data_IF_266712516690
#
_entry.id   IF_266712516690
#
_cell.length_a   1.000
_cell.length_b   1.000
_cell.length_c   1.000
_cell.angle_alpha   90.00
_cell.angle_beta   90.00
_cell.angle_gamma   90.00
#
_symmetry.space_group_name_H-M   'P 1'
#
loop_
_entity.id
_entity.type
_entity.pdbx_description
1 polymer ?
#
# COMPACT_ATOMS: atom_id res chain seq x y z
N UNK A 1 -10.59 34.56 -30.24
CA UNK A 1 -10.54 34.52 -28.39
C UNK A 1 -12.11 33.48 -28.07
N UNK A 2 -12.83 33.62 -28.58
CA UNK A 2 -13.77 33.47 -28.21
C UNK A 2 -14.25 31.79 -28.50
N UNK A 3 -13.31 31.22 -29.59
CA UNK A 3 -13.71 29.67 -30.32
C UNK A 3 -13.00 29.04 -29.37
N UNK A 4 -11.57 29.11 -29.27
CA UNK A 4 -10.74 28.53 -27.86
C UNK A 4 -11.17 28.31 -26.59
N UNK A 5 -12.16 29.47 -26.08
CA UNK A 5 -13.05 29.60 -25.23
C UNK A 5 -14.14 28.98 -25.01
N UNK A 6 -14.79 28.98 -26.14
CA UNK A 6 -16.07 27.72 -25.98
C UNK A 6 -15.74 26.45 -26.44
N UNK A 7 -14.84 26.21 -27.12
CA UNK A 7 -14.49 24.51 -27.23
C UNK A 7 -13.23 24.22 -25.73
N UNK A 8 -12.90 24.74 -25.13
CA UNK A 8 -12.39 24.41 -23.74
C UNK A 8 -13.34 24.01 -22.75
N UNK A 9 -14.25 24.83 -22.74
CA UNK A 9 -15.34 24.44 -22.11
C UNK A 9 -16.15 22.98 -22.13
N UNK A 10 -16.50 23.25 -23.97
CA UNK A 10 -16.92 21.81 -23.82
C UNK A 10 -16.18 20.33 -23.72
N UNK A 11 -14.76 20.67 -23.59
CA UNK A 11 -14.14 19.78 -23.97
C UNK A 11 -13.81 19.18 -22.19
N UNK A 12 -13.71 20.11 -21.13
CA UNK A 12 -13.75 19.88 -19.70
C UNK A 12 -15.49 19.08 -19.65
N UNK A 13 -16.11 19.65 -20.32
CA UNK A 13 -17.18 18.83 -19.93
C UNK A 13 -17.24 17.57 -20.48
N UNK A 14 -16.93 17.24 -21.51
CA UNK A 14 -16.49 15.94 -22.21
C UNK A 14 -15.46 14.91 -21.13
N UNK A 15 -14.64 15.60 -20.80
CA UNK A 15 -13.62 15.26 -19.64
C UNK A 15 -14.27 14.83 -18.24
N UNK A 16 -15.33 15.58 -17.78
CA UNK A 16 -15.86 15.77 -16.70
C UNK A 16 -16.85 14.30 -16.86
N UNK A 17 -17.91 13.94 -17.96
CA UNK A 17 -18.73 13.02 -18.14
C UNK A 17 -18.08 11.87 -18.31
N UNK A 18 -16.66 11.91 -19.10
CA UNK A 18 -15.78 10.45 -18.61
C UNK A 18 -15.57 10.12 -17.62
N UNK A 19 -15.30 10.77 -16.36
CA UNK A 19 -15.09 10.96 -14.83
C UNK A 19 -16.19 10.11 -14.19
N UNK A 20 -17.67 10.68 -14.41
CA UNK A 20 -18.83 10.32 -14.07
C UNK A 20 -19.00 8.99 -14.47
N UNK A 21 -19.45 8.78 -15.59
CA UNK A 21 -19.56 7.34 -16.37
C UNK A 21 -18.50 6.67 -15.56
N UNK A 22 -17.10 6.44 -15.74
CA UNK A 22 -16.13 5.75 -14.93
C UNK A 22 -16.82 5.21 -13.79
N UNK A 23 -17.04 6.21 -12.86
CA UNK A 23 -18.03 6.18 -11.61
C UNK A 23 -18.92 5.87 -11.12
N UNK A 24 -19.73 5.32 -12.04
CA UNK A 24 -20.75 4.49 -12.64
C UNK A 24 -20.78 3.19 -12.33
N UNK A 25 -19.63 3.24 -13.75
CA UNK A 25 -19.02 1.41 -13.78
C UNK A 25 -19.03 0.48 -13.26
N UNK A 26 -18.03 1.55 -12.19
CA UNK A 26 -17.12 0.85 -11.23
C UNK A 26 -18.00 0.90 -9.88
N UNK A 27 -19.31 1.39 -9.65
CA UNK A 27 -20.24 1.48 -8.45
C UNK A 27 -20.08 0.48 -7.10
N UNK A 28 -19.65 -0.52 -7.73
CA UNK A 28 -19.32 -1.83 -7.01
C UNK A 28 -18.08 -2.15 -6.46
N UNK A 29 -17.14 -1.37 -6.91
CA UNK A 29 -15.54 -1.20 -7.15
C UNK A 29 -15.08 0.22 -6.59
N UNK A 30 -15.34 1.42 -6.22
CA UNK A 30 -14.85 2.64 -6.25
C UNK A 30 -13.78 2.88 -6.11
N UNK A 31 -13.20 1.85 -5.37
CA UNK A 31 -11.23 2.16 -5.15
C UNK A 31 -10.96 1.89 -6.74
N UNK A 32 -11.34 0.86 -7.74
CA UNK A 32 -10.85 0.74 -9.17
C UNK A 32 -10.84 2.18 -9.98
N UNK A 33 -11.75 2.98 -9.28
CA UNK A 33 -11.97 4.43 -10.28
C UNK A 33 -11.32 5.81 -9.17
N UNK A 34 -10.63 5.48 -8.67
CA UNK A 34 -9.27 6.61 -7.76
C UNK A 34 -8.05 6.49 -8.35
N UNK A 35 -7.42 7.25 -8.66
CA UNK A 35 -6.11 7.62 -8.53
C UNK A 35 -5.32 7.85 -7.48
N UNK A 36 -4.34 6.89 -7.83
CA UNK A 36 -3.02 6.49 -7.07
C UNK A 36 -2.79 7.50 -6.04
N UNK A 37 -2.63 7.02 -4.89
CA UNK A 37 -2.11 7.94 -3.98
C UNK A 37 -0.31 7.65 -4.28
N UNK A 38 0.17 8.86 -4.33
CA UNK A 38 1.71 8.48 -4.01
C UNK A 38 2.40 8.59 -2.58
N UNK A 39 1.87 8.81 -1.87
CA UNK A 39 2.16 8.42 -0.25
C UNK A 39 1.52 7.16 -0.02
N UNK A 40 0.46 6.68 -0.54
CA UNK A 40 0.22 5.12 -0.07
C UNK A 40 1.07 4.18 -0.54
N UNK A 41 1.55 4.26 -2.05
CA UNK A 41 2.15 3.38 -2.77
C UNK A 41 3.97 3.63 -2.11
N UNK A 42 4.16 4.97 -1.74
CA UNK A 42 5.57 4.93 -1.30
C UNK A 42 5.70 4.36 0.10
N UNK A 43 4.70 4.09 1.21
CA UNK A 43 4.67 3.53 2.42
C UNK A 43 4.63 2.09 1.83
N UNK A 44 4.36 1.57 1.01
CA UNK A 44 4.28 -0.13 0.87
C UNK A 44 5.49 -0.32 -0.03
N UNK A 45 5.87 0.58 -0.85
CA UNK A 45 7.20 0.23 -1.48
C UNK A 45 8.41 0.60 -0.50
N UNK A 46 8.37 0.70 0.32
CA UNK A 46 9.16 1.78 1.42
C UNK A 46 10.87 2.33 0.33
N UNK A 47 10.51 2.78 -0.63
CA UNK A 47 12.04 3.27 -1.88
C UNK A 47 13.18 3.34 -0.56
N UNK A 48 14.58 3.20 -0.90
CA UNK A 48 15.75 3.56 -0.33
C UNK A 48 16.46 5.03 -0.65
N UNK A 49 16.14 5.21 -1.85
CA UNK A 49 16.63 6.66 -2.03
C UNK A 49 16.18 7.46 -3.22
N UNK A 50 16.29 8.62 -3.16
CA UNK A 50 15.35 9.79 -4.54
C UNK A 50 16.79 10.49 -5.10
N UNK A 51 16.82 9.92 -6.19
CA UNK A 51 17.59 10.50 -7.17
C UNK A 51 16.85 11.48 -8.17
N UNK A 52 17.54 13.12 -8.38
CA UNK A 52 17.02 13.73 -9.52
C UNK A 52 17.20 13.41 -10.85
N UNK A 53 16.29 12.80 -11.51
CA UNK A 53 16.84 12.36 -13.45
C UNK A 53 16.99 13.30 -14.08
N UNK A 54 16.66 14.57 -13.58
CA UNK A 54 16.25 15.85 -14.91
C UNK A 54 14.95 15.67 -15.79
N UNK A 55 15.14 16.40 -16.70
CA UNK A 55 14.08 17.06 -17.74
C UNK A 55 14.03 15.85 -18.80
N UNK A 56 12.93 14.71 -18.58
CA UNK A 56 12.64 13.92 -19.42
C UNK A 56 11.06 13.91 -20.48
N UNK A 57 10.90 13.58 -21.53
CA UNK A 57 9.70 13.14 -22.41
C UNK A 57 8.94 11.71 -21.90
N UNK A 58 8.10 11.98 -21.14
CA UNK A 58 7.66 10.85 -19.94
C UNK A 58 6.21 10.39 -20.87
N UNK A 59 6.44 8.76 -21.08
CA UNK A 59 4.62 8.18 -21.72
C UNK A 59 3.48 8.50 -20.48
N UNK A 60 2.90 9.48 -21.00
CA UNK A 60 1.00 9.96 -20.00
C UNK A 60 0.81 8.20 -19.81
N UNK A 61 1.03 7.08 -20.58
CA UNK A 61 0.21 5.88 -19.76
C UNK A 61 0.72 5.46 -18.75
N UNK A 62 2.40 5.94 -18.18
CA UNK A 62 2.76 5.50 -17.43
C UNK A 62 2.69 6.77 -16.03
N UNK A 63 2.09 7.77 -16.37
CA UNK A 63 1.40 8.29 -15.21
C UNK A 63 -0.31 7.77 -14.72
N UNK A 64 0.02 7.48 -13.22
CA UNK A 64 -0.82 6.69 -13.47
C UNK A 64 -1.21 7.34 -11.78
N UNK A 65 -0.67 8.29 -11.40
CA UNK A 65 -1.14 8.60 -9.58
C UNK A 65 -0.43 10.27 -9.31
N UNK A 66 -0.80 10.40 -8.17
CA UNK A 66 -0.68 11.94 -7.59
C UNK A 66 -0.06 11.83 -6.60
N UNK A 67 0.99 13.26 -5.60
CA UNK A 67 0.98 12.83 -4.61
C UNK A 67 -0.04 13.86 -4.08
N UNK A 68 -0.63 14.91 -4.22
CA UNK A 68 -1.89 15.35 -4.29
C UNK A 68 -2.84 15.19 -5.00
N UNK A 69 -4.15 15.78 -4.67
CA UNK A 69 -5.10 15.89 -5.15
C UNK A 69 -6.00 14.90 -6.31
N UNK A 70 -4.93 13.77 -5.58
CA UNK A 70 -5.78 12.32 -6.43
C UNK A 70 -7.41 11.79 -5.70
N UNK A 71 -8.31 12.59 -5.12
CA UNK A 71 -9.74 13.24 -4.92
C UNK A 71 -10.22 13.52 -6.06
N UNK A 72 -9.39 15.01 -6.81
CA UNK A 72 -9.83 15.46 -7.53
C UNK A 72 -10.21 15.46 -8.77
N UNK A 73 -9.26 14.15 -9.02
CA UNK A 73 -9.67 13.26 -10.64
C UNK A 73 -9.82 11.93 -10.55
N UNK A 74 -10.47 11.20 -11.53
CA UNK A 74 -10.50 9.88 -11.67
C UNK A 74 -9.23 9.19 -11.65
N UNK A 75 -9.01 7.37 -11.99
CA UNK A 75 -7.97 6.57 -12.54
C UNK A 75 -7.30 6.78 -13.67
N UNK A 76 -7.99 7.65 -14.91
CA UNK A 76 -7.59 8.28 -16.17
C UNK A 76 -7.28 9.63 -16.11
N UNK A 77 -7.18 10.53 -14.60
CA UNK A 77 -6.85 11.94 -14.80
C UNK A 77 -8.02 12.76 -15.07
N UNK A 78 -9.29 12.44 -15.10
CA UNK A 78 -10.56 13.17 -15.29
C UNK A 78 -11.44 13.88 -14.64
N UNK A 79 -11.30 15.30 -14.31
CA UNK A 79 -12.02 15.99 -13.41
C UNK A 79 -13.20 15.49 -12.51
N UNK A 80 -13.03 14.95 -11.65
CA UNK A 80 -14.26 14.69 -10.74
C UNK A 80 -15.32 15.95 -10.35
N UNK A 81 -14.80 17.13 -10.16
CA UNK A 81 -15.13 18.07 -9.91
C UNK A 81 -15.17 19.33 -10.32
N UNK A 82 -16.58 19.80 -10.55
CA UNK A 82 -16.58 21.12 -11.39
C UNK A 82 -15.66 22.54 -11.09
N UNK A 83 -15.46 22.37 -9.80
CA UNK A 83 -14.88 23.70 -9.00
C UNK A 83 -13.30 23.27 -9.92
N UNK A 84 -12.87 22.52 -10.54
CA UNK A 84 -11.41 22.33 -11.81
C UNK A 84 -11.64 23.17 -13.30
N UNK A 85 -12.96 23.38 -13.18
CA UNK A 85 -13.45 23.64 -14.85
C UNK A 85 -12.11 25.35 -14.77
N UNK A 86 -12.22 26.07 -14.20
CA UNK A 86 -11.57 27.19 -14.69
C UNK A 86 -10.70 27.19 -15.04
N UNK A 87 -9.37 26.33 -14.06
CA UNK A 87 -8.21 25.93 -14.34
C UNK A 87 -7.84 25.14 -15.30
N UNK A 88 -8.81 24.33 -15.49
CA UNK A 88 -8.60 23.42 -16.51
C UNK A 88 -8.69 23.96 -17.57
N UNK A 89 -9.66 24.70 -18.17
CA UNK A 89 -10.02 25.57 -19.42
C UNK A 89 -9.19 26.45 -20.04
N UNK A 90 -8.37 26.93 -18.87
CA UNK A 90 -6.90 27.56 -19.33
C UNK A 90 -6.26 27.21 -19.49
N UNK A 91 -5.90 25.88 -18.99
CA UNK A 91 -4.69 25.03 -19.42
C UNK A 91 -5.07 24.83 -20.90
N UNK A 92 -5.88 24.28 -21.17
CA UNK A 92 -6.84 23.59 -22.40
C UNK A 92 -6.74 24.54 -23.65
N UNK A 93 -7.22 25.70 -23.44
CA UNK A 93 -7.40 27.06 -23.86
C UNK A 93 -5.86 27.42 -24.51
N UNK A 94 -4.86 27.46 -23.83
CA UNK A 94 -3.48 27.24 -23.82
C UNK A 94 -2.80 26.56 -24.70
N UNK A 95 -3.12 25.19 -24.79
CA UNK A 95 -3.06 24.24 -25.36
C UNK A 95 -3.41 24.66 -27.12
N UNK A 96 -4.56 25.02 -27.34
CA UNK A 96 -5.65 25.26 -28.39
C UNK A 96 -4.74 26.45 -28.71
N UNK A 97 -3.57 27.32 -28.65
CA UNK A 97 -3.28 28.40 -29.24
C UNK A 97 -2.16 28.18 -28.87
N UNK A 98 -1.20 26.99 -29.01
CA UNK A 98 0.40 26.44 -29.00
C UNK A 98 1.41 27.72 -28.02
N UNK A 99 0.66 27.84 -27.15
CA UNK A 99 1.51 28.21 -25.83
C UNK A 99 2.22 27.18 -25.36
N UNK A 100 3.40 27.47 -25.55
CA UNK A 100 4.32 26.35 -24.29
C UNK A 100 3.77 26.46 -23.10
N UNK A 101 3.58 25.49 -22.26
CA UNK A 101 3.44 25.66 -20.93
C UNK A 101 4.71 24.62 -19.98
N UNK A 102 5.28 25.48 -18.72
CA UNK A 102 6.04 24.76 -18.24
C UNK A 102 5.83 23.33 -17.63
N UNK A 103 6.98 22.94 -17.88
CA UNK A 103 7.03 21.00 -17.37
C UNK A 103 6.32 20.77 -16.37
N UNK A 104 5.86 19.52 -16.49
CA UNK A 104 5.13 19.12 -15.18
C UNK A 104 6.06 18.65 -14.40
N UNK A 105 6.17 18.46 -12.62
CA UNK A 105 6.68 17.48 -11.86
C UNK A 105 6.39 16.75 -11.41
N UNK A 106 7.44 15.46 -11.70
CA UNK A 106 6.89 13.78 -11.44
C UNK A 106 8.04 13.01 -10.31
N UNK A 107 7.11 12.34 -9.21
CA UNK A 107 8.13 11.19 -8.80
C UNK A 107 7.25 10.03 -9.50
N UNK A 108 9.04 9.19 -9.70
CA UNK A 108 8.97 7.77 -10.19
C UNK A 108 9.34 6.93 -8.82
N UNK A 109 8.39 6.03 -9.55
CA UNK A 109 8.72 4.63 -7.96
C UNK A 109 7.86 3.42 -8.94
N UNK A 110 8.58 2.61 -8.95
CA UNK A 110 8.53 1.20 -9.27
C UNK A 110 7.90 0.93 -10.91
N UNK A 111 8.32 1.81 -11.30
CA UNK A 111 8.45 2.10 -13.39
C UNK A 111 7.41 2.85 -13.21
N UNK A 112 6.41 3.44 -12.49
CA UNK A 112 5.16 4.63 -12.53
C UNK A 112 5.65 6.23 -12.06
N UNK A 113 5.03 6.74 -12.53
CA UNK A 113 4.90 8.22 -12.42
C UNK A 113 3.50 8.71 -11.41
N UNK A 114 3.91 9.29 -10.43
CA UNK A 114 3.22 10.31 -10.25
C UNK A 114 3.20 11.85 -9.76
N UNK A 115 2.15 12.27 -10.36
CA UNK A 115 2.50 14.25 -10.31
C UNK A 115 2.52 14.71 -9.45
N UNK A 116 4.06 15.64 -8.88
CA UNK A 116 3.71 16.51 -7.76
C UNK A 116 3.08 17.93 -8.18
N UNK A 117 3.86 18.11 -9.27
CA UNK A 117 2.56 19.72 -10.14
C UNK A 117 2.47 19.17 -11.50
N UNK A 118 1.17 20.04 -11.45
CA UNK A 118 0.81 20.28 -13.03
C UNK A 118 -0.54 18.83 -12.97
N UNK A 119 -1.42 18.38 -11.91
CA UNK A 119 -1.95 17.68 -12.48
C UNK A 119 -2.97 17.98 -13.45
N UNK A 120 -3.88 18.91 -13.44
CA UNK A 120 -4.48 19.62 -14.92
C UNK A 120 -4.14 19.59 -16.38
N UNK A 121 -2.81 19.83 -16.20
CA UNK A 121 -1.69 19.32 -17.58
C UNK A 121 -2.04 17.79 -17.94
N UNK A 122 -1.90 17.32 -17.03
CA UNK A 122 -1.80 15.82 -17.29
C UNK A 122 -2.83 15.35 -17.40
N UNK A 123 -4.33 16.25 -16.45
CA UNK A 123 -5.73 15.56 -17.18
C UNK A 123 -5.77 16.27 -18.60
N UNK A 124 -5.15 17.25 -19.03
CA UNK A 124 -5.96 17.76 -20.63
C UNK A 124 -4.95 17.37 -21.18
N UNK A 125 -3.91 16.44 -21.09
CA UNK A 125 -2.77 15.72 -22.44
C UNK A 125 -3.92 14.45 -22.58
N UNK A 126 -3.71 13.83 -21.64
CA UNK A 126 -4.78 12.55 -21.24
C UNK A 126 -6.43 12.89 -22.21
N UNK A 127 -6.86 13.74 -21.87
CA UNK A 127 -8.23 13.94 -22.76
C UNK A 127 -8.01 14.19 -24.06
N UNK A 128 -6.77 14.87 -24.59
CA UNK A 128 -6.38 15.16 -25.96
C UNK A 128 -5.80 14.31 -26.46
N UNK A 129 -5.60 13.00 -25.53
CA UNK A 129 -4.72 11.55 -26.58
C UNK A 129 -3.19 11.98 -26.56
N UNK A 130 -2.49 13.06 -26.11
CA UNK A 130 -1.36 12.88 -26.25
C UNK A 130 -0.38 11.76 -25.88
N UNK A 131 0.56 11.76 -26.07
CA UNK A 131 1.41 9.70 -26.02
C UNK A 131 2.36 10.35 -25.23
N UNK A 132 3.35 11.46 -25.06
CA UNK A 132 4.18 11.97 -24.07
C UNK A 132 4.26 13.26 -23.70
N UNK A 133 4.39 13.64 -22.55
CA UNK A 133 4.89 15.29 -21.76
C UNK A 133 6.24 15.09 -20.79
N UNK A 134 6.58 16.41 -21.26
CA UNK A 134 8.02 16.95 -20.73
C UNK A 134 7.77 16.82 -19.10
N UNK A 135 8.68 16.59 -18.65
CA UNK A 135 8.37 16.33 -17.14
C UNK A 135 9.70 16.45 -16.32
N UNK A 136 9.60 17.40 -15.46
CA UNK A 136 11.08 17.03 -14.49
C UNK A 136 11.48 16.16 -12.91
N UNK A 137 11.49 14.87 -12.95
CA UNK A 137 11.45 13.67 -12.74
C UNK A 137 12.91 13.44 -11.58
N UNK A 138 12.22 13.15 -10.23
CA UNK A 138 12.95 12.81 -9.58
C UNK A 138 12.18 10.98 -8.95
N UNK A 139 13.13 10.12 -9.16
CA UNK A 139 13.07 8.84 -9.00
C UNK A 139 13.43 8.27 -7.77
N UNK A 140 12.30 7.44 -7.23
CA UNK A 140 12.40 6.82 -6.16
C UNK A 140 12.80 5.45 -6.22
N UNK A 141 14.06 5.09 -5.88
CA UNK A 141 14.54 3.73 -6.26
C UNK A 141 13.50 2.42 -5.39
N UNK A 142 12.87 1.68 -6.01
CA UNK A 142 12.34 0.33 -5.09
C UNK A 142 12.69 -0.86 -5.59
N UNK A 143 13.07 -1.78 -5.30
CA UNK A 143 12.77 -3.55 -5.73
C UNK A 143 11.70 -3.67 -6.36
N UNK A 144 10.23 -3.33 -6.33
CA UNK A 144 9.11 -3.67 -6.80
C UNK A 144 8.70 -3.42 -7.47
N UNK A 145 8.52 -3.47 -8.70
CA UNK A 145 8.26 -3.04 -10.24
C UNK A 145 6.81 -3.42 -10.40
N UNK A 146 6.07 -2.16 -10.35
CA UNK A 146 4.82 -2.11 -10.96
C UNK A 146 4.61 -2.02 -12.42
N UNK A 147 3.23 -2.33 -12.91
CA UNK A 147 2.32 -2.44 -14.01
C UNK A 147 1.59 -1.46 -13.90
N UNK A 148 1.26 -0.24 -15.42
CA UNK A 148 0.43 0.63 -15.26
C UNK A 148 -1.11 -0.13 -15.23
N UNK A 149 -2.15 0.40 -14.89
CA UNK A 149 -3.69 -0.10 -14.46
C UNK A 149 -3.30 -0.96 -13.14
N UNK A 150 -2.81 -1.11 -12.74
CA UNK A 150 -2.90 -2.30 -11.27
C UNK A 150 -3.76 -1.44 -10.20
N UNK A 151 -4.73 -1.78 -9.79
CA UNK A 151 -5.56 -1.44 -8.69
C UNK A 151 -4.57 -1.63 -7.66
N UNK A 152 -5.22 -0.71 -6.67
CA UNK A 152 -4.44 -0.59 -5.17
C UNK A 152 -4.37 -2.13 -4.35
N UNK A 153 -5.04 -2.89 -4.63
CA UNK A 153 -5.14 -4.20 -4.33
C UNK A 153 -4.18 -5.21 -5.10
N UNK A 154 -3.52 -5.28 -6.25
CA UNK A 154 -3.17 -5.56 -7.07
C UNK A 154 -1.73 -5.46 -6.62
N UNK A 155 -1.23 -4.04 -6.69
CA UNK A 155 -0.08 -3.41 -5.62
C UNK A 155 0.30 -3.91 -4.51
N UNK A 156 -0.82 -4.59 -3.08
CA UNK A 156 -0.29 -4.54 -2.03
C UNK A 156 -0.24 -6.32 -2.01
N UNK A 157 -0.96 -6.90 -3.02
CA UNK A 157 -0.80 -7.92 -3.18
C UNK A 157 0.60 -8.77 -3.55
N UNK A 158 1.21 -7.49 -4.39
CA UNK A 158 3.16 -7.46 -5.40
C UNK A 158 3.82 -7.29 -4.15
N UNK A 159 3.08 -6.49 -3.11
CA UNK A 159 4.60 -6.27 -1.82
C UNK A 159 4.31 -7.10 -0.93
N UNK A 160 3.18 -7.71 -1.35
CA UNK A 160 3.24 -8.85 0.07
C UNK A 160 3.97 -9.84 -0.43
N UNK A 161 4.09 -10.61 -1.80
CA UNK A 161 4.25 -11.61 -2.35
C UNK A 161 5.99 -11.27 -2.07
N UNK A 162 6.75 -9.80 -2.47
CA UNK A 162 7.92 -9.66 -2.52
C UNK A 162 8.59 -9.85 -1.06
N UNK A 163 7.62 -9.39 -0.01
CA UNK A 163 8.29 -9.64 1.26
C UNK A 163 7.92 -11.12 1.99
N UNK A 164 6.99 -11.72 1.13
CA UNK A 164 6.66 -13.34 1.91
C UNK A 164 8.52 -14.10 1.06
N UNK A 165 8.71 -13.15 -0.25
CA UNK A 165 10.15 -13.73 -1.07
C UNK A 165 11.23 -13.78 -0.09
N UNK A 166 11.31 -12.47 0.15
CA UNK A 166 12.31 -12.03 0.93
C UNK A 166 12.98 -12.44 2.40
N UNK A 167 11.47 -12.86 2.87
CA UNK A 167 11.44 -13.36 4.01
C UNK A 167 11.78 -14.78 4.23
N UNK A 168 11.82 -15.66 3.00
CA UNK A 168 12.29 -17.08 2.81
C UNK A 168 13.53 -16.80 2.45
N UNK A 169 13.72 -16.18 1.59
CA UNK A 169 15.74 -15.86 1.14
C UNK A 169 16.38 -15.84 2.44
N UNK A 170 16.13 -15.02 3.13
CA UNK A 170 17.00 -14.51 3.75
C UNK A 170 17.13 -15.16 5.44
N UNK A 171 15.62 -16.14 5.63
CA UNK A 171 15.74 -16.82 6.39
C UNK A 171 15.81 -18.32 6.45
N UNK A 172 15.65 -18.65 5.42
CA UNK A 172 15.48 -20.02 5.51
C UNK A 172 14.32 -20.85 5.55
N UNK A 173 13.12 -20.16 5.92
CA UNK A 173 12.03 -20.88 6.71
C UNK A 173 11.23 -22.05 6.35
N UNK A 174 11.59 -21.85 4.78
CA UNK A 174 10.87 -22.68 4.31
C UNK A 174 11.66 -24.25 4.40
N UNK A 175 12.50 -24.06 3.90
CA UNK A 175 13.39 -25.64 4.45
C UNK A 175 13.64 -25.69 6.07
N UNK A 176 14.08 -25.12 6.91
CA UNK A 176 13.92 -25.21 8.03
C UNK A 176 12.45 -25.98 8.14
N UNK A 177 11.49 -25.26 8.32
CA UNK A 177 10.51 -25.59 9.17
C UNK A 177 9.18 -26.81 8.24
N UNK A 178 9.88 -26.77 6.49
CA UNK A 178 9.25 -27.58 5.71
C UNK A 178 7.56 -26.76 5.67
N UNK A 179 7.29 -25.72 5.73
CA UNK A 179 6.28 -24.82 5.44
C UNK A 179 6.43 -23.74 4.46
N UNK A 180 5.61 -23.87 3.48
CA UNK A 180 6.04 -23.20 2.22
C UNK A 180 4.48 -22.14 2.64
N UNK A 181 3.53 -22.13 3.72
CA UNK A 181 2.23 -21.89 3.49
C UNK A 181 2.12 -20.71 4.78
N UNK A 182 3.16 -20.05 5.47
CA UNK A 182 3.27 -18.79 6.22
C UNK A 182 2.60 -17.81 5.39
N UNK A 183 1.16 -17.15 4.88
CA UNK A 183 1.04 -16.32 4.15
C UNK A 183 0.09 -15.41 5.18
N UNK A 184 0.62 -14.01 4.61
CA UNK A 184 0.35 -12.88 5.40
C UNK A 184 -0.56 -12.18 4.20
N UNK A 185 -1.72 -11.30 4.87
CA UNK A 185 -2.32 -10.33 3.86
C UNK A 185 -2.42 -9.23 4.23
N UNK A 186 -1.65 -8.65 5.10
CA UNK A 186 -1.19 -7.36 4.72
C UNK A 186 0.37 -6.94 4.89
N UNK A 187 0.99 -5.90 4.08
CA UNK A 187 2.27 -5.56 4.24
C UNK A 187 2.65 -5.06 5.29
N UNK A 188 4.47 -5.61 5.48
CA UNK A 188 5.11 -5.63 6.66
C UNK A 188 4.84 -6.10 7.55
N UNK A 189 3.85 -7.55 7.71
CA UNK A 189 3.24 -8.39 8.24
C UNK A 189 4.61 -9.50 8.61
N UNK A 190 5.44 -9.46 7.86
CA UNK A 190 6.83 -10.22 7.72
C UNK A 190 8.13 -10.15 8.37
N UNK A 191 8.10 -8.77 8.46
CA UNK A 191 8.97 -7.99 9.37
C UNK A 191 8.56 -8.23 11.10
N UNK A 192 7.06 -8.24 11.17
CA UNK A 192 6.70 -8.37 12.19
C UNK A 192 7.28 -9.72 13.06
N UNK A 193 7.04 -11.25 11.79
CA UNK A 193 7.60 -12.47 12.08
C UNK A 193 8.66 -12.74 12.71
N UNK A 194 9.64 -11.89 11.67
CA UNK A 194 10.98 -11.90 12.23
C UNK A 194 11.44 -11.54 12.94
N UNK A 195 10.73 -10.34 13.81
CA UNK A 195 10.78 -9.30 15.16
C UNK A 195 10.59 -10.91 16.17
N UNK A 196 9.43 -11.33 15.98
CA UNK A 196 9.08 -11.97 17.10
C UNK A 196 10.13 -13.62 16.93
N UNK A 197 10.65 -13.81 16.56
CA UNK A 197 11.30 -15.08 16.12
C UNK A 197 12.93 -14.66 16.36
N UNK A 198 13.28 -13.52 16.40
CA UNK A 198 14.73 -12.15 17.05
C UNK A 198 14.25 -12.27 18.55
N UNK A 199 13.28 -11.83 19.28
CA UNK A 199 12.89 -11.97 20.68
C UNK A 199 12.77 -13.70 21.10
N UNK A 200 11.93 -14.16 20.50
CA UNK A 200 12.25 -15.49 20.65
C UNK A 200 13.79 -15.98 21.03
N UNK A 201 14.47 -16.17 19.97
CA UNK A 201 16.01 -16.47 20.01
C UNK A 201 16.56 -15.90 21.22
N UNK A 202 16.35 -14.06 21.14
CA UNK A 202 16.95 -13.53 22.76
C UNK A 202 16.21 -14.11 24.38
N UNK A 203 15.60 -14.37 23.93
CA UNK A 203 14.66 -14.89 25.43
C UNK A 203 15.97 -16.54 26.34
N UNK A 204 15.66 -17.31 24.43
CA UNK A 204 16.38 -18.81 24.95
C UNK A 204 17.73 -18.81 25.20
N UNK A 205 18.81 -17.24 24.63
CA UNK A 205 19.97 -17.24 24.97
C UNK A 205 20.22 -16.74 26.29
N UNK A 206 18.81 -15.83 26.95
CA UNK A 206 19.51 -15.61 28.45
C UNK A 206 20.04 -16.77 29.28
N UNK A 207 19.47 -17.96 29.38
CA UNK A 207 19.70 -18.90 29.59
C UNK A 207 20.95 -19.77 29.39
N UNK A 208 21.96 -19.18 28.44
CA UNK A 208 22.85 -19.90 27.46
C UNK A 208 24.09 -19.35 27.83
N UNK A 209 25.37 -20.58 27.55
CA UNK A 209 26.51 -19.47 27.82
C UNK A 209 27.06 -19.57 26.19
N UNK A 210 26.62 -20.13 25.33
CA UNK A 210 26.79 -19.63 23.59
C UNK A 210 25.44 -19.50 23.01
N UNK A 211 25.42 -18.57 22.09
CA UNK A 211 24.34 -17.93 21.49
C UNK A 211 23.93 -19.33 20.31
N UNK A 212 22.05 -19.30 20.03
CA UNK A 212 22.14 -20.83 19.49
C UNK A 212 21.81 -19.96 17.91
N UNK A 213 22.35 -20.56 16.87
CA UNK A 213 22.47 -20.17 15.59
C UNK A 213 20.94 -19.73 15.22
N UNK A 214 20.89 -18.70 14.34
CA UNK A 214 19.32 -18.57 13.98
C UNK A 214 18.88 -19.42 13.21
N UNK A 215 18.71 -20.34 12.66
CA UNK A 215 18.03 -21.36 12.33
C UNK A 215 17.67 -22.45 13.68
N UNK A 216 18.07 -22.34 14.21
CA UNK A 216 17.77 -23.11 15.54
C UNK A 216 16.62 -22.06 16.31
N UNK A 217 16.87 -21.29 16.37
CA UNK A 217 15.75 -19.99 16.98
C UNK A 217 14.74 -20.40 16.11
N UNK A 218 14.61 -20.05 14.59
CA UNK A 218 13.57 -20.32 13.64
C UNK A 218 12.65 -21.70 14.06
N UNK A 219 13.25 -22.73 13.98
CA UNK A 219 12.81 -23.71 14.34
C UNK A 219 12.24 -24.07 16.01
N UNK A 220 12.74 -23.77 16.38
CA UNK A 220 12.30 -23.58 18.43
C UNK A 220 11.10 -22.32 18.00
N UNK A 221 11.19 -21.23 17.77
CA UNK A 221 10.17 -20.23 17.69
C UNK A 221 8.54 -21.11 16.62
N UNK A 222 8.84 -21.58 15.81
CA UNK A 222 7.69 -21.79 14.88
C UNK A 222 7.25 -23.34 15.99
N UNK A 223 7.87 -24.05 16.14
CA UNK A 223 7.36 -25.34 17.00
C UNK A 223 6.85 -25.06 18.59
N UNK A 224 7.37 -24.21 18.72
CA UNK A 224 6.94 -23.78 20.97
C UNK A 224 6.11 -22.36 20.81
N UNK A 225 6.01 -21.82 19.68
CA UNK A 225 5.28 -20.34 19.56
C UNK A 225 4.61 -20.43 18.51
N UNK A 226 4.76 -20.53 17.39
CA UNK A 226 3.71 -19.84 15.84
C UNK A 226 2.94 -21.99 16.51
N UNK A 227 2.97 -22.24 15.99
CA UNK A 227 2.61 -23.80 15.96
C UNK A 227 1.20 -23.92 17.48
N UNK A 228 1.84 -23.95 18.31
CA UNK A 228 0.88 -23.52 19.48
C UNK A 228 -0.02 -22.76 19.57
N UNK A 229 -0.04 -21.27 18.99
CA UNK A 229 -0.70 -20.39 18.77
C UNK A 229 -1.73 -20.69 18.14
N UNK A 230 -0.80 -21.28 16.78
CA UNK A 230 -2.59 -21.63 15.63
C UNK A 230 -2.97 -22.48 15.83
N UNK A 231 -2.92 -23.77 17.07
CA UNK A 231 -3.65 -24.58 17.40
C UNK A 231 -4.50 -23.79 18.88
N UNK A 232 -4.40 -23.40 19.26
CA UNK A 232 -5.19 -22.08 19.59
C UNK A 232 -6.54 -21.35 18.77
N UNK A 233 -5.85 -20.84 18.13
CA UNK A 233 -6.50 -20.37 16.70
C UNK A 233 -7.82 -21.17 15.98
N UNK A 234 -7.32 -22.07 15.86
CA UNK A 234 -8.16 -23.28 15.06
C UNK A 234 -9.00 -24.02 16.43
N UNK A 235 -8.66 -24.11 17.90
CA UNK A 235 -9.64 -24.81 18.68
C UNK A 235 -11.14 -24.07 19.10
N UNK A 236 -10.05 -22.52 19.18
CA UNK A 236 -11.31 -21.50 19.45
C UNK A 236 -11.78 -20.95 18.14
N UNK A 237 -12.13 -21.41 16.97
CA UNK A 237 -13.19 -21.55 15.76
C UNK A 237 -12.94 -19.73 14.99
N UNK A 238 -11.64 -19.44 15.61
CA UNK A 238 -11.13 -18.13 15.17
C UNK A 238 -11.77 -16.98 13.74
N UNK A 239 -10.92 -18.31 12.78
CA UNK A 239 -11.35 -17.77 11.78
C UNK A 239 -12.46 -17.79 10.95
N UNK A 240 -13.43 -18.47 11.87
CA UNK A 240 -15.35 -18.20 11.75
C UNK A 240 -15.72 -16.57 11.15
N UNK A 241 -15.06 -15.85 12.12
CA UNK A 241 -15.15 -14.64 12.42
C UNK A 241 -14.59 -13.47 11.19
N UNK A 242 -13.17 -14.16 10.48
CA UNK A 242 -12.18 -13.75 9.64
C UNK A 242 -12.16 -13.90 8.25
N UNK A 243 -12.97 -14.79 7.59
CA UNK A 243 -13.25 -15.11 6.37
C UNK A 243 -12.44 -14.48 5.31
N UNK A 244 -11.69 -13.49 5.04
CA UNK A 244 -10.42 -12.46 4.21
C UNK A 244 -9.26 -12.97 4.64
N UNK A 245 -8.90 -13.15 5.91
CA UNK A 245 -7.89 -13.17 6.89
C UNK A 245 -7.17 -14.76 6.81
N UNK A 246 -6.08 -15.14 6.97
CA UNK A 246 -5.29 -15.86 7.00
C UNK A 246 -5.00 -16.47 8.47
N UNK A 247 -4.40 -18.09 8.79
CA UNK A 247 -4.53 -18.51 10.23
C UNK A 247 -2.83 -17.44 10.70
N UNK A 248 -1.60 -17.09 9.63
CA UNK A 248 -0.40 -16.25 10.47
C UNK A 248 -0.92 -15.04 10.58
N UNK A 249 -2.10 -14.42 9.71
CA UNK A 249 -2.30 -13.00 10.20
C UNK A 249 -3.35 -12.50 11.39
N UNK A 250 -4.05 -13.98 12.10
CA UNK A 250 -4.66 -14.30 13.14
C UNK A 250 -3.15 -14.50 13.92
N UNK A 251 -2.78 -15.19 14.17
CA UNK A 251 -1.20 -15.35 14.79
C UNK A 251 -0.64 -13.82 15.37
N UNK A 252 -0.36 -12.76 14.62
CA UNK A 252 0.59 -11.96 14.68
C UNK A 252 -1.01 -10.95 15.39
N UNK A 253 -2.15 -10.55 15.06
CA UNK A 253 -2.75 -9.94 15.95
C UNK A 253 -3.09 -10.51 17.42
N UNK A 254 -2.79 -11.81 17.64
CA UNK A 254 -3.81 -12.17 18.83
C UNK A 254 -2.80 -11.93 19.48
N UNK A 255 -1.12 -12.36 19.56
CA UNK A 255 -0.21 -12.05 19.86
C UNK A 255 0.66 -10.04 20.34
N UNK A 256 -0.26 -9.44 19.47
CA UNK A 256 -0.21 -8.15 19.98
C UNK A 256 -1.18 -8.01 20.98
N UNK A 257 -2.36 -8.31 20.63
CA UNK A 257 -3.26 -8.14 22.18
C UNK A 257 -2.76 -8.65 23.48
N UNK A 258 -2.68 -10.16 23.24
CA UNK A 258 -1.99 -10.59 24.16
C UNK A 258 -0.89 -10.08 24.94
N UNK A 259 0.27 -8.97 24.56
CA UNK A 259 0.93 -8.50 24.77
C UNK A 259 0.68 -7.04 25.63
N UNK A 260 -0.42 -6.06 24.73
CA UNK A 260 -1.84 -5.00 25.07
C UNK A 260 -2.16 -5.87 26.34
N UNK A 261 -2.16 -6.59 26.55
CA UNK A 261 -3.43 -7.42 27.78
C UNK A 261 -2.47 -8.10 28.76
N UNK A 262 -1.29 -7.74 28.84
CA UNK A 262 -0.07 -8.02 30.34
C UNK A 262 0.43 -6.81 30.75
N UNK A 263 0.56 -5.90 29.32
CA UNK A 263 1.11 -4.69 29.66
C UNK A 263 0.34 -3.76 30.99
N UNK A 264 -1.61 -4.33 30.94
CA UNK A 264 -2.30 -3.49 31.34
C UNK A 264 -2.76 -4.14 32.98
N UNK A 265 -3.09 -5.74 32.51
CA UNK A 265 -3.45 -6.33 33.78
C UNK A 265 -2.38 -7.25 34.37
N UNK A 266 -1.42 -7.36 34.15
CA UNK A 266 0.21 -7.99 34.55
C UNK A 266 0.63 -9.24 33.81
N UNK A 267 1.26 -9.92 34.35
CA UNK A 267 1.93 -10.91 33.49
C UNK A 267 1.24 -12.51 33.28
N UNK A 268 0.91 -12.27 34.07
CA UNK A 268 0.07 -14.19 34.66
C UNK A 268 -1.33 -14.16 33.58
N UNK A 269 -1.10 -13.28 32.83
CA UNK A 269 -2.31 -13.34 31.84
C UNK A 269 -2.09 -14.82 30.66
N UNK A 270 -2.80 -15.50 30.49
CA UNK A 270 -3.08 -16.60 29.45
C UNK A 270 -3.40 -16.46 27.81
N UNK A 271 -2.31 -16.85 27.34
CA UNK A 271 -2.42 -17.26 26.19
C UNK A 271 -3.89 -17.65 25.58
N UNK A 272 -4.82 -18.81 25.87
CA UNK A 272 -5.50 -19.37 26.01
C UNK A 272 -7.64 -18.32 26.16
N UNK A 273 -6.82 -17.54 27.66
CA UNK A 273 -8.15 -16.67 27.84
C UNK A 273 -7.83 -15.55 26.81
N UNK A 274 -6.55 -14.92 26.66
CA UNK A 274 -6.59 -13.83 25.32
C UNK A 274 -7.28 -13.90 24.14
N UNK A 275 -7.45 -15.74 23.56
CA UNK A 275 -8.05 -15.62 22.35
C UNK A 275 -9.13 -16.13 22.79
N UNK A 276 -9.85 -16.33 23.82
CA UNK A 276 -11.34 -16.39 24.09
C UNK A 276 -11.85 -15.20 23.87
N UNK A 277 -10.89 -14.34 24.66
CA UNK A 277 -11.51 -12.60 24.88
C UNK A 277 -11.58 -12.36 23.53
N UNK A 278 -10.43 -12.51 23.04
CA UNK A 278 -10.38 -11.60 21.39
C UNK A 278 -11.28 -12.26 20.65
N UNK A 279 -11.68 -13.82 20.55
CA UNK A 279 -12.79 -13.80 19.93
C UNK A 279 -14.25 -13.18 19.81
N UNK A 280 -14.28 -13.14 21.25
CA UNK A 280 -15.59 -11.91 22.20
C UNK A 280 -15.65 -10.88 22.02
N UNK A 281 -14.71 -10.14 21.95
CA UNK A 281 -14.46 -8.66 21.91
C UNK A 281 -14.54 -8.24 20.39
N UNK A 282 -13.77 -8.70 19.97
CA UNK A 282 -13.58 -8.27 18.51
C UNK A 282 -14.61 -8.52 17.32
N UNK A 283 -15.48 -7.88 16.61
CA UNK A 283 -15.71 -7.70 15.01
C UNK A 283 -14.73 -7.02 14.25
N UNK A 284 -15.48 -6.76 12.80
CA UNK A 284 -14.98 -5.97 12.38
C UNK A 284 -14.19 -4.85 12.45
N UNK A 285 -14.59 -4.19 13.09
CA UNK A 285 -14.54 -2.63 13.97
C UNK A 285 -13.48 -2.58 14.41
N UNK A 286 -13.11 -3.61 15.23
CA UNK A 286 -11.54 -3.17 15.64
C UNK A 286 -10.36 -3.33 14.95
N UNK A 287 -10.06 -4.43 13.71
CA UNK A 287 -8.90 -4.44 13.00
C UNK A 287 -8.94 -2.87 12.60
N UNK A 288 -10.23 -2.16 11.69
CA UNK A 288 -10.15 -1.10 11.63
C UNK A 288 -8.79 0.27 12.62
N UNK A 289 -9.52 -0.33 14.07
CA UNK A 289 -8.57 0.32 15.08
C UNK A 289 -7.50 0.28 15.11
N UNK A 290 -6.81 -0.85 15.01
CA UNK A 290 -5.20 -1.78 14.93
C UNK A 290 -4.63 -0.96 13.84
N UNK A 291 -5.46 -1.61 12.74
CA UNK A 291 -4.57 -0.70 11.56
C UNK A 291 -4.60 0.68 11.40
N UNK A 292 -5.24 1.36 12.21
CA UNK A 292 -4.91 2.87 12.37
C UNK A 292 -3.76 3.09 12.88
N UNK A 293 -3.57 2.20 14.44
CA UNK A 293 -2.90 2.59 15.45
C UNK A 293 -1.22 1.90 13.95
N UNK A 294 -1.33 1.42 13.52
CA UNK A 294 -0.01 0.71 12.65
C UNK A 294 -0.02 2.22 11.28
N UNK A 295 -0.72 2.99 11.91
CA UNK A 295 0.12 4.20 10.78
C UNK A 295 0.33 5.43 11.90
N UNK A 296 0.64 5.04 12.77
CA UNK A 296 0.44 6.24 14.00
C UNK A 296 1.61 5.88 14.38
N UNK A 297 2.25 4.34 15.02
CA UNK A 297 3.34 4.05 15.86
C UNK A 297 4.87 4.09 14.26
N UNK A 298 4.58 4.54 13.14
CA UNK A 298 5.82 4.73 12.56
C UNK A 298 5.92 5.99 12.04
N UNK A 299 5.10 6.96 12.78
CA UNK A 299 5.37 8.69 12.41
C UNK A 299 6.50 9.23 13.40
N UNK A 300 6.92 8.03 14.41
CA UNK A 300 8.28 8.57 15.65
C UNK A 300 9.41 7.50 15.45
N UNK A 301 9.68 7.41 14.01
CA UNK A 301 10.73 6.51 13.76
C UNK A 301 11.59 6.58 12.66
#
# INVERSE_FOLDING_TARGET
>A
MDIAKSQSRDDFIKAHNKAMYNGIQHFLNPDETELLSFSDIKKWLKPKDEIYTGMQCVPISLIVGSEGRYKDFDNHFFPKNTHLQKRWERIDQAHLTDIILPPIKLYELGGLYFVRDGNHRVSVAKSQGVIDIDAEVVSLQSEINLIPGMSKRQILHRVIDYEKKIFYQETGFGDITDDWELNLSSPGQYDVILNHILIHKYYINQNMTKEIEMHDAILSWYNNVYIPVIRVIKKQKIMKRFHKRTESDMYVWLIRYWDELKQQLGNDYSLDTAASQFKDAYGLNFIQRILLNIKKNKFDS
#
